data_IF_608986277855
#
_entry.id   IF_608986277855
#
_cell.length_a   1.000
_cell.length_b   1.000
_cell.length_c   1.000
_cell.angle_alpha   90.00
_cell.angle_beta   90.00
_cell.angle_gamma   90.00
#
_symmetry.space_group_name_H-M   'P 1'
#
loop_
_entity.id
_entity.type
_entity.pdbx_description
1 polymer ?
#
# COMPACT_ATOMS: atom_id res chain seq x y z
N UNK A 1 1.16 -9.35 -14.68
CA UNK A 1 -0.52 -9.43 -14.50
C UNK A 1 -1.02 -10.92 -13.63
N UNK A 2 -1.51 -10.37 -12.84
CA UNK A 2 -2.38 -11.19 -12.01
C UNK A 2 -2.71 -12.54 -12.58
N UNK A 3 -2.88 -13.71 -12.52
CA UNK A 3 -3.17 -14.90 -12.50
C UNK A 3 -4.38 -15.53 -12.05
N UNK A 4 -5.19 -16.29 -13.34
CA UNK A 4 -6.74 -16.39 -12.56
C UNK A 4 -6.91 -17.01 -11.65
N UNK A 5 -7.99 -16.77 -10.08
CA UNK A 5 -7.88 -16.72 -9.17
C UNK A 5 -8.02 -18.68 -9.25
N UNK A 6 -9.28 -19.42 -9.78
CA UNK A 6 -9.44 -20.94 -9.63
C UNK A 6 -7.87 -21.47 -10.16
N UNK A 7 -7.13 -21.25 -11.06
CA UNK A 7 -5.86 -21.77 -11.48
C UNK A 7 -4.85 -21.54 -10.30
N UNK A 8 -4.71 -20.47 -9.69
CA UNK A 8 -4.07 -20.50 -7.99
C UNK A 8 -4.40 -20.88 -6.93
N UNK A 9 -5.56 -21.29 -7.20
CA UNK A 9 -6.19 -22.13 -6.13
C UNK A 9 -6.29 -23.95 -6.27
N UNK A 10 -6.04 -23.86 -7.68
CA UNK A 10 -5.89 -25.61 -7.67
C UNK A 10 -4.69 -25.97 -7.67
N UNK A 11 -3.41 -24.95 -7.86
CA UNK A 11 -1.88 -25.30 -7.68
C UNK A 11 -1.75 -25.39 -6.16
N UNK A 12 -2.27 -24.55 -5.56
CA UNK A 12 -2.02 -24.71 -4.16
C UNK A 12 -2.47 -25.88 -3.24
N UNK A 13 -3.69 -26.38 -4.21
CA UNK A 13 -4.14 -27.76 -3.43
C UNK A 13 -3.55 -28.72 -4.22
N UNK A 14 -2.78 -28.57 -5.16
CA UNK A 14 -2.08 -29.79 -5.58
C UNK A 14 -0.50 -29.97 -4.92
N UNK A 15 -0.43 -28.99 -4.65
CA UNK A 15 0.83 -28.46 -4.25
C UNK A 15 1.87 -28.20 -2.32
N UNK A 16 0.61 -28.68 -2.07
CA UNK A 16 0.23 -28.82 -0.45
C UNK A 16 1.05 -30.06 -0.22
N UNK A 17 1.81 -29.99 0.74
CA UNK A 17 2.01 -30.96 2.00
C UNK A 17 0.66 -32.12 2.09
N UNK A 18 1.07 -33.06 1.94
CA UNK A 18 0.43 -34.42 2.04
C UNK A 18 -0.45 -33.86 3.56
N UNK A 19 -1.64 -34.34 3.64
CA UNK A 19 -2.67 -34.14 4.61
C UNK A 19 -3.01 -32.65 5.22
N UNK A 20 -2.15 -31.61 4.34
CA UNK A 20 -2.35 -30.22 4.79
C UNK A 20 -4.46 -30.16 4.77
N UNK A 21 -4.25 -30.42 3.30
CA UNK A 21 -6.01 -30.58 3.16
C UNK A 21 -6.66 -31.81 3.10
N UNK A 22 -7.39 -32.36 3.94
CA UNK A 22 -8.32 -33.60 3.48
C UNK A 22 -8.78 -33.39 2.02
N UNK A 23 -8.95 -34.79 1.90
CA UNK A 23 -9.92 -35.14 0.48
C UNK A 23 -11.34 -34.07 0.27
N UNK A 24 -11.81 -33.92 1.08
CA UNK A 24 -13.60 -33.07 1.08
C UNK A 24 -13.08 -31.77 1.10
N UNK A 25 -11.59 -30.88 1.93
CA UNK A 25 -11.40 -29.63 1.22
C UNK A 25 -10.65 -29.39 0.20
N UNK A 26 -10.03 -30.66 0.01
CA UNK A 26 -9.23 -30.28 -1.59
C UNK A 26 -10.24 -30.55 -2.31
N UNK A 27 -11.25 -31.32 -2.62
CA UNK A 27 -12.80 -31.18 -3.88
C UNK A 27 -13.17 -29.96 -3.30
N UNK A 28 -13.18 -29.14 -2.03
CA UNK A 28 -14.24 -28.03 -1.73
C UNK A 28 -13.71 -26.95 -2.85
N UNK A 29 -12.08 -27.21 -2.48
CA UNK A 29 -11.90 -25.93 -3.05
C UNK A 29 -11.39 -26.05 -4.51
N UNK A 30 -11.71 -27.67 -4.93
CA UNK A 30 -11.43 -27.47 -6.86
C UNK A 30 -12.89 -26.97 -7.29
N UNK A 31 -13.96 -27.46 -6.18
CA UNK A 31 -15.27 -26.44 -6.66
C UNK A 31 -15.15 -25.29 -6.77
N UNK A 32 -14.54 -24.35 -5.82
CA UNK A 32 -14.33 -22.74 -5.90
C UNK A 32 -13.95 -22.18 -6.84
N UNK A 33 -12.78 -23.36 -7.68
CA UNK A 33 -11.83 -22.72 -8.42
C UNK A 33 -12.51 -22.88 -10.07
N UNK A 34 -13.82 -23.68 -9.43
CA UNK A 34 -14.37 -23.59 -11.23
C UNK A 34 -15.59 -22.14 -11.16
N UNK A 35 -15.78 -21.59 -10.00
CA UNK A 35 -16.57 -20.83 -9.79
C UNK A 35 -16.32 -19.13 -9.62
N UNK A 36 -14.61 -18.99 -9.71
CA UNK A 36 -13.89 -17.85 -9.58
C UNK A 36 -12.79 -17.74 -11.00
N UNK A 37 -13.77 -18.21 -11.78
CA UNK A 37 -13.13 -18.75 -13.36
C UNK A 37 -13.45 -17.09 -14.07
N UNK A 38 -12.04 -16.80 -14.25
CA UNK A 38 -11.72 -15.26 -14.61
C UNK A 38 -11.54 -13.96 -13.65
N UNK A 39 -11.76 -15.03 -12.02
CA UNK A 39 -11.43 -13.58 -11.65
C UNK A 39 -9.92 -13.83 -11.31
N UNK A 40 -9.49 -12.44 -10.98
CA UNK A 40 -7.39 -12.38 -11.18
C UNK A 40 -6.99 -11.75 -9.59
N UNK A 41 -6.25 -12.47 -9.37
CA UNK A 41 -5.98 -12.47 -7.97
C UNK A 41 -4.02 -12.34 -7.98
N UNK A 42 -3.42 -12.11 -7.17
CA UNK A 42 -1.95 -12.51 -7.28
C UNK A 42 -1.58 -13.24 -5.99
N UNK A 43 -2.63 -13.92 -5.43
CA UNK A 43 -2.38 -14.30 -3.65
C UNK A 43 -3.64 -14.64 -3.54
N UNK A 44 -3.10 -16.01 -2.80
CA UNK A 44 -3.92 -17.01 -2.09
C UNK A 44 -3.60 -17.29 -0.72
N UNK A 45 -4.43 -17.30 0.56
CA UNK A 45 -4.26 -17.99 1.43
C UNK A 45 -5.00 -18.95 2.29
N UNK A 46 -4.54 -20.02 2.80
CA UNK A 46 -5.48 -21.29 3.76
C UNK A 46 -5.22 -20.77 5.33
N UNK A 47 -5.86 -20.77 5.64
CA UNK A 47 -6.71 -20.87 7.15
C UNK A 47 -6.51 -22.16 7.58
N UNK A 48 -5.94 -22.82 8.45
CA UNK A 48 -5.63 -23.99 9.23
C UNK A 48 -5.99 -23.74 10.71
N UNK A 49 -6.69 -24.73 11.80
CA UNK A 49 -6.19 -24.66 13.00
C UNK A 49 -4.70 -25.72 13.03
N UNK A 50 -4.25 -25.05 13.99
CA UNK A 50 -2.97 -26.22 14.44
C UNK A 50 -3.36 -27.26 15.17
N UNK A 51 -4.25 -27.61 16.09
CA UNK A 51 -4.53 -28.72 16.68
C UNK A 51 -5.50 -29.52 16.14
N UNK A 52 -5.85 -29.29 14.63
CA UNK A 52 -6.89 -30.23 14.35
C UNK A 52 -6.37 -31.28 13.06
N UNK A 53 -6.61 -32.22 13.57
CA UNK A 53 -5.62 -33.09 12.43
C UNK A 53 -6.71 -33.30 10.82
N UNK A 54 -8.40 -32.89 11.07
CA UNK A 54 -8.93 -32.98 9.84
C UNK A 54 -8.74 -32.22 8.88
N UNK A 55 -7.44 -32.04 8.00
CA UNK A 55 -7.10 -30.59 7.19
C UNK A 55 -8.30 -30.25 6.78
N UNK A 56 -8.42 -29.61 7.48
CA UNK A 56 -9.84 -28.29 7.66
C UNK A 56 -9.14 -27.26 7.36
N UNK A 57 -9.36 -26.47 6.16
CA UNK A 57 -8.57 -25.16 6.19
C UNK A 57 -10.24 -24.01 5.52
N UNK A 58 -9.55 -22.98 5.94
CA UNK A 58 -10.77 -22.02 5.07
C UNK A 58 -9.73 -21.16 4.35
N UNK A 59 -10.41 -21.12 2.95
CA UNK A 59 -9.62 -19.96 1.56
C UNK A 59 -10.22 -18.75 1.52
N UNK A 60 -8.99 -17.78 1.22
CA UNK A 60 -9.35 -16.35 1.10
C UNK A 60 -8.31 -16.21 0.05
N UNK A 61 -9.10 -15.34 -0.55
CA UNK A 61 -7.90 -14.68 -1.62
C UNK A 61 -8.10 -13.35 -1.59
N UNK A 62 -6.69 -12.34 -2.40
CA UNK A 62 -6.97 -11.08 -2.09
C UNK A 62 -7.21 -10.62 -3.75
N UNK A 63 -7.70 -9.23 -3.79
CA UNK A 63 -7.87 -8.88 -5.11
C UNK A 63 -7.82 -7.04 -4.82
N UNK A 64 -6.59 -6.57 -6.01
CA UNK A 64 -5.53 -5.69 -5.52
C UNK A 64 -6.98 -4.57 -6.67
N UNK A 65 -7.10 -3.55 -6.57
CA UNK A 65 -7.45 -1.97 -7.16
C UNK A 65 -7.31 -2.16 -8.98
N UNK A 66 -6.10 -2.89 -9.25
CA UNK A 66 -5.42 -3.18 -10.52
C UNK A 66 -5.89 -4.26 -10.94
N UNK A 67 -6.73 -5.23 -10.23
CA UNK A 67 -7.25 -6.38 -10.76
C UNK A 67 -8.99 -6.54 -10.61
N UNK A 68 -9.39 -5.71 -9.69
CA UNK A 68 -10.62 -4.88 -9.58
C UNK A 68 -11.84 -5.56 -11.00
N UNK A 69 -11.29 -5.01 -12.36
CA UNK A 69 -11.85 -4.68 -13.40
C UNK A 69 -12.24 -6.23 -13.58
N UNK A 70 -11.50 -6.94 -13.96
CA UNK A 70 -11.59 -8.68 -14.22
C UNK A 70 -12.10 -8.76 -12.94
N UNK A 71 -12.43 -8.47 -11.78
CA UNK A 71 -13.67 -9.53 -10.75
C UNK A 71 -14.81 -8.66 -11.83
N UNK A 72 -14.88 -7.55 -11.83
CA UNK A 72 -16.23 -6.88 -11.70
C UNK A 72 -17.07 -7.34 -13.30
N UNK A 73 -16.00 -7.47 -14.40
CA UNK A 73 -16.10 -8.28 -15.52
C UNK A 73 -16.67 -9.81 -15.62
N UNK A 74 -15.85 -10.44 -14.70
CA UNK A 74 -16.28 -11.74 -14.47
C UNK A 74 -17.83 -11.92 -13.72
N UNK A 75 -17.93 -11.51 -12.68
CA UNK A 75 -19.63 -10.73 -12.04
C UNK A 75 -20.72 -10.61 -13.03
N UNK A 76 -19.95 -10.83 -14.54
CA UNK A 76 -21.51 -10.71 -15.86
C UNK A 76 -21.56 -11.80 -16.16
N UNK A 77 -20.73 -12.77 -15.94
CA UNK A 77 -20.51 -13.81 -16.68
C UNK A 77 -21.88 -15.03 -16.16
N UNK A 78 -21.93 -15.85 -17.23
CA UNK A 78 -23.06 -16.46 -16.68
C UNK A 78 -22.96 -17.96 -15.71
N UNK A 79 -22.05 -17.82 -15.18
CA UNK A 79 -20.97 -18.98 -14.34
C UNK A 79 -21.35 -18.43 -13.32
N UNK A 80 -21.69 -16.80 -12.77
CA UNK A 80 -21.65 -16.23 -11.63
C UNK A 80 -23.24 -15.99 -11.45
N UNK A 81 -24.29 -15.68 -12.63
CA UNK A 81 -25.72 -15.52 -12.20
C UNK A 81 -26.11 -16.10 -11.38
N UNK A 82 -26.00 -17.49 -11.15
CA UNK A 82 -26.51 -18.51 -10.24
C UNK A 82 -26.12 -17.69 -8.47
N UNK A 83 -25.05 -17.19 -8.80
CA UNK A 83 -24.22 -16.71 -7.19
C UNK A 83 -24.90 -15.53 -6.35
N UNK A 84 -25.05 -14.80 -7.67
CA UNK A 84 -25.70 -12.92 -7.42
C UNK A 84 -26.86 -13.46 -6.39
N UNK A 85 -27.65 -14.73 -6.75
CA UNK A 85 -28.78 -14.80 -6.38
C UNK A 85 -29.25 -14.67 -4.69
N UNK A 86 -27.64 -14.83 -4.06
CA UNK A 86 -27.53 -14.85 -2.75
C UNK A 86 -27.28 -13.15 -1.68
N UNK A 87 -27.94 -12.93 -1.25
CA UNK A 87 -27.84 -11.50 -1.11
C UNK A 87 -26.68 -11.36 -0.45
N UNK A 88 -25.58 -11.93 0.58
CA UNK A 88 -24.44 -12.09 0.64
C UNK A 88 -23.28 -11.28 -0.56
N UNK A 89 -24.06 -12.15 -1.58
CA UNK A 89 -22.79 -11.29 -2.66
C UNK A 89 -23.33 -10.63 -4.03
N UNK A 90 -24.65 -10.34 -3.66
CA UNK A 90 -25.31 -8.90 -4.23
C UNK A 90 -24.51 -7.93 -3.72
N UNK A 91 -24.46 -7.70 -1.92
CA UNK A 91 -23.68 -7.04 -1.65
C UNK A 91 -22.33 -6.73 -1.90
N UNK A 92 -21.35 -7.95 -1.87
CA UNK A 92 -20.17 -8.11 -2.24
C UNK A 92 -19.93 -7.35 -3.58
N UNK A 93 -20.62 -7.81 -4.96
CA UNK A 93 -20.80 -7.25 -6.17
C UNK A 93 -21.07 -5.47 -6.25
N UNK A 94 -21.92 -4.91 -5.11
CA UNK A 94 -22.49 -3.32 -5.32
C UNK A 94 -20.89 -3.15 -4.64
N UNK A 95 -20.52 -3.16 -3.56
CA UNK A 95 -19.10 -3.27 -2.98
C UNK A 95 -18.27 -2.83 -4.42
N UNK A 96 -18.07 -3.98 -5.36
CA UNK A 96 -17.37 -4.13 -5.72
C UNK A 96 -17.36 -3.09 -7.31
N UNK A 97 -18.25 -3.07 -7.48
CA UNK A 97 -19.47 -1.51 -8.97
C UNK A 97 -18.85 -0.67 -8.58
N UNK A 98 -19.24 -0.29 -6.56
CA UNK A 98 -18.96 1.09 -6.39
C UNK A 98 -17.52 0.94 -6.36
N UNK A 99 -16.24 0.44 -6.55
CA UNK A 99 -15.15 0.57 -5.86
C UNK A 99 -14.58 1.76 -5.03
N UNK A 100 -14.33 1.75 -3.63
CA UNK A 100 -13.95 3.14 -3.52
C UNK A 100 -12.34 3.61 -3.56
N UNK A 101 -12.20 4.94 -4.41
CA UNK A 101 -10.72 4.99 -4.84
C UNK A 101 -9.45 4.77 -3.71
N UNK A 102 -10.09 5.20 -2.53
CA UNK A 102 -9.03 4.67 -0.69
C UNK A 102 -9.00 3.49 -1.03
N UNK A 103 -9.78 2.62 -1.57
CA UNK A 103 -9.59 0.88 -1.06
C UNK A 103 -8.58 0.63 -2.08
N UNK A 104 -7.54 0.05 -1.59
CA UNK A 104 -6.10 -0.65 -2.64
C UNK A 104 -6.25 -1.97 -2.83
N UNK A 105 -6.66 -2.71 -1.74
CA UNK A 105 -7.04 -4.17 -2.28
C UNK A 105 -8.41 -4.86 -1.10
N UNK A 106 -9.56 -5.95 -1.38
CA UNK A 106 -10.44 -6.23 -0.70
C UNK A 106 -9.86 -7.87 -0.69
N UNK A 107 -9.94 -8.79 0.03
CA UNK A 107 -10.03 -10.21 0.58
C UNK A 107 -11.34 -10.80 0.58
N UNK A 108 -11.40 -11.80 -0.26
CA UNK A 108 -12.60 -12.71 0.02
C UNK A 108 -12.11 -13.84 -0.07
N UNK A 109 -12.73 -14.48 1.80
CA UNK A 109 -12.86 -15.40 2.44
C UNK A 109 -13.89 -16.73 2.21
N UNK A 110 -13.41 -17.65 2.36
CA UNK A 110 -14.97 -18.84 2.36
C UNK A 110 -14.53 -19.30 3.36
N UNK A 111 -15.58 -19.57 4.45
CA UNK A 111 -15.47 -20.46 5.47
C UNK A 111 -15.72 -22.28 4.96
N UNK A 112 -15.31 -23.18 5.38
CA UNK A 112 -15.39 -24.40 5.45
C UNK A 112 -16.56 -24.98 6.01
N UNK A 113 -16.99 -24.04 6.99
CA UNK A 113 -18.33 -25.16 7.83
C UNK A 113 -19.67 -24.62 6.27
N UNK A 114 -19.04 -23.51 5.43
CA UNK A 114 -20.75 -23.53 4.44
C UNK A 114 -20.24 -23.98 3.42
N UNK A 115 -18.42 -25.53 2.98
CA UNK A 115 -18.56 -25.94 2.03
C UNK A 115 -19.87 -27.00 1.67
N UNK A 116 -20.44 -27.28 2.13
CA UNK A 116 -21.91 -27.99 1.34
C UNK A 116 -22.54 -27.48 0.24
N UNK A 117 -22.57 -26.04 0.49
CA UNK A 117 -23.21 -25.10 -0.24
C UNK A 117 -22.44 -25.14 -1.83
N UNK A 118 -22.80 -25.24 -2.89
CA UNK A 118 -22.38 -25.06 -4.17
C UNK A 118 -21.37 -24.11 -4.42
N UNK A 119 -22.04 -22.82 -3.42
CA UNK A 119 -21.04 -20.94 -3.55
C UNK A 119 -21.35 -20.95 -2.00
N UNK A 120 -20.62 -20.87 -1.32
CA UNK A 120 -20.40 -20.83 0.44
C UNK A 120 -20.62 -18.86 0.19
N UNK A 121 -21.30 -18.11 1.66
CA UNK A 121 -21.50 -17.26 1.64
C UNK A 121 -20.08 -16.44 2.13
N UNK A 122 -19.49 -15.50 1.22
CA UNK A 122 -18.42 -14.99 1.47
C UNK A 122 -18.38 -14.26 2.68
N UNK A 123 -17.35 -13.84 3.93
CA UNK A 123 -16.74 -13.51 4.65
C UNK A 123 -15.62 -12.03 3.55
N UNK A 124 -16.04 -10.95 3.55
CA UNK A 124 -15.56 -9.35 2.70
C UNK A 124 -15.08 -8.88 3.91
N UNK A 125 -13.92 -8.39 3.58
CA UNK A 125 -12.87 -7.61 3.81
C UNK A 125 -12.01 -6.47 2.95
N UNK A 126 -11.55 -5.43 3.37
CA UNK A 126 -11.18 -4.05 1.94
C UNK A 126 -10.42 -3.16 3.27
N UNK A 127 -9.17 -2.69 2.39
CA UNK A 127 -8.21 -2.03 3.31
C UNK A 127 -8.79 -0.77 4.14
N UNK A 128 -8.37 -0.77 5.14
CA UNK A 128 -8.54 0.40 6.43
C UNK A 128 -7.93 1.34 6.62
N UNK A 129 -6.62 1.44 5.94
CA UNK A 129 -5.46 2.21 6.39
C UNK A 129 -5.71 3.57 6.42
N UNK A 130 -6.79 4.26 5.53
CA UNK A 130 -7.58 5.69 5.29
C UNK A 130 -8.54 5.76 6.76
N UNK A 131 -8.75 4.91 7.15
CA UNK A 131 -9.55 5.06 8.23
C UNK A 131 -8.91 6.09 9.44
N UNK A 132 -9.16 7.40 10.11
CA UNK A 132 -9.10 8.38 11.01
C UNK A 132 -10.17 8.79 11.83
N UNK A 133 -10.26 8.63 13.34
CA UNK A 133 -11.35 8.46 14.19
C UNK A 133 -11.30 10.05 14.52
N UNK A 134 -10.68 11.11 14.33
CA UNK A 134 -10.94 12.25 14.19
C UNK A 134 -11.79 13.21 13.11
N UNK A 135 -11.51 12.10 11.99
CA UNK A 135 -12.44 12.34 10.62
C UNK A 135 -14.30 11.98 10.77
N UNK A 136 -14.60 11.35 11.95
CA UNK A 136 -15.85 10.81 11.86
C UNK A 136 -16.46 9.13 10.65
N UNK A 137 -17.92 8.99 10.95
CA UNK A 137 -18.02 8.67 10.62
C UNK A 137 -18.19 8.82 8.89
N UNK A 138 -18.11 10.05 8.43
CA UNK A 138 -18.93 10.48 6.90
C UNK A 138 -17.42 10.23 5.91
N UNK A 139 -16.35 9.81 6.20
CA UNK A 139 -15.28 9.23 5.70
C UNK A 139 -15.62 8.04 4.54
N UNK A 140 -15.25 7.53 3.42
CA UNK A 140 -15.27 6.86 2.09
C UNK A 140 -15.04 5.49 2.95
N UNK A 141 -14.16 5.18 3.35
CA UNK A 141 -14.14 3.74 4.30
C UNK A 141 -14.73 3.19 5.08
N UNK A 142 -15.49 4.28 5.97
CA UNK A 142 -16.42 4.13 6.63
C UNK A 142 -18.09 4.03 6.34
N UNK A 143 -18.37 4.92 6.38
CA UNK A 143 -20.04 4.59 6.33
C UNK A 143 -20.58 4.55 5.17
N UNK A 144 -20.26 4.90 3.86
CA UNK A 144 -20.42 4.22 2.55
C UNK A 144 -19.97 3.41 1.70
N UNK A 145 -19.33 2.89 2.49
CA UNK A 145 -18.13 1.40 2.24
C UNK A 145 -19.36 0.23 3.04
N UNK A 146 -19.65 0.52 4.27
CA UNK A 146 -20.06 0.03 5.35
C UNK A 146 -21.46 -0.30 4.67
N UNK A 147 -21.66 0.61 4.78
CA UNK A 147 -23.65 0.85 4.05
C UNK A 147 -23.71 -0.06 2.99
N UNK A 148 -22.45 -0.38 1.96
CA UNK A 148 -22.81 -1.43 0.62
C UNK A 148 -22.64 -2.40 1.17
N UNK A 149 -22.53 -3.10 2.56
CA UNK A 149 -22.01 -4.06 3.28
C UNK A 149 -22.99 -4.85 4.42
N UNK A 150 -23.58 -3.52 4.89
CA UNK A 150 -24.00 -3.62 5.89
C UNK A 150 -25.73 -3.39 6.01
N UNK A 151 -25.66 -2.66 5.24
CA UNK A 151 -27.01 -1.67 5.08
C UNK A 151 -27.00 -0.37 5.98
N UNK A 152 -28.07 0.86 5.50
CA UNK A 152 -28.15 2.13 6.18
C UNK A 152 -27.98 2.20 7.87
N UNK A 153 -29.77 0.85 8.05
CA UNK A 153 -29.77 1.10 9.62
C UNK A 153 -28.91 0.29 10.27
N UNK A 154 -28.16 -1.11 10.01
CA UNK A 154 -27.60 -1.30 10.55
C UNK A 154 -26.11 -0.90 11.53
N UNK A 155 -25.58 0.01 10.18
CA UNK A 155 -24.37 0.73 10.02
C UNK A 155 -24.56 1.99 11.15
N UNK A 156 -25.70 2.90 11.33
CA UNK A 156 -26.40 3.39 12.30
C UNK A 156 -25.97 3.04 13.59
N UNK A 157 -26.87 1.79 13.70
CA UNK A 157 -26.93 1.15 15.31
C UNK A 157 -25.54 1.04 15.72
N UNK A 158 -24.27 0.67 15.18
CA UNK A 158 -23.08 0.05 15.03
C UNK A 158 -22.09 1.68 15.54
N UNK A 159 -22.82 2.89 15.04
CA UNK A 159 -21.70 4.22 14.73
C UNK A 159 -21.07 4.91 16.19
N UNK A 160 -21.49 4.80 17.31
CA UNK A 160 -20.94 5.03 18.27
C UNK A 160 -20.15 3.86 19.15
N UNK A 161 -20.22 2.82 18.72
CA UNK A 161 -19.64 1.81 19.54
C UNK A 161 -18.19 1.88 18.31
N UNK A 162 -18.89 1.88 17.04
CA UNK A 162 -17.22 1.65 16.20
C UNK A 162 -15.94 3.12 16.27
N UNK A 163 -16.72 4.14 16.26
CA UNK A 163 -16.18 5.39 16.86
C UNK A 163 -15.74 5.22 18.08
N UNK A 164 -16.35 4.93 19.09
CA UNK A 164 -15.84 4.90 20.05
C UNK A 164 -14.16 3.99 19.86
N UNK A 165 -14.64 2.90 19.42
CA UNK A 165 -13.49 1.56 19.17
C UNK A 165 -12.15 1.87 18.41
N UNK A 166 -12.41 2.75 17.38
CA UNK A 166 -11.20 3.21 16.41
C UNK A 166 -10.89 4.69 17.37
N UNK A 167 -11.52 5.43 17.74
CA UNK A 167 -11.03 6.60 19.12
C UNK A 167 -9.79 5.97 20.40
N UNK A 168 -10.26 5.18 20.73
CA UNK A 168 -9.04 4.14 21.74
C UNK A 168 -8.22 3.77 21.20
N UNK A 169 -8.17 3.13 19.47
CA UNK A 169 -6.59 3.31 19.18
C UNK A 169 -5.73 4.31 19.80
N UNK A 170 -4.65 3.59 19.71
CA UNK A 170 -3.27 4.78 20.52
C UNK A 170 -2.83 5.44 18.75
N UNK A 171 -2.51 6.74 19.02
CA UNK A 171 -2.61 8.02 18.03
C UNK A 171 -1.81 7.81 16.88
N UNK A 172 -0.55 6.49 17.32
CA UNK A 172 0.53 5.98 15.86
C UNK A 172 -0.61 4.51 15.35
N UNK A 173 -1.56 4.72 15.36
CA UNK A 173 -1.90 3.12 14.97
C UNK A 173 -3.21 3.17 14.60
N UNK A 174 -3.59 2.84 13.20
CA UNK A 174 -4.53 2.44 12.35
C UNK A 174 -5.16 1.52 12.25
N UNK A 175 -6.08 1.69 11.36
CA UNK A 175 -7.27 0.70 11.01
C UNK A 175 -6.18 0.07 9.89
N UNK A 176 -6.01 -1.67 9.81
CA UNK A 176 -4.83 -2.36 8.94
C UNK A 176 -6.32 -2.72 7.80
N UNK A 177 -7.16 -3.45 8.11
CA UNK A 177 -8.15 -3.70 7.64
C UNK A 177 -9.51 -3.65 8.14
N UNK A 178 -10.75 -3.58 7.33
CA UNK A 178 -11.90 -4.31 8.01
C UNK A 178 -13.22 -4.92 7.04
N UNK A 179 -13.88 -5.68 7.88
CA UNK A 179 -14.77 -6.28 6.94
C UNK A 179 -16.24 -6.95 7.37
N UNK A 180 -16.68 -7.56 7.01
CA UNK A 180 -18.00 -8.10 7.24
C UNK A 180 -17.69 -9.86 7.23
N UNK A 181 -18.32 -10.39 8.21
CA UNK A 181 -18.12 -11.92 7.90
C UNK A 181 -19.74 -12.18 7.31
N UNK A 182 -20.10 -12.11 6.04
CA UNK A 182 -21.54 -12.29 5.92
C UNK A 182 -22.11 -13.58 5.77
N UNK A 183 -20.96 -14.54 6.12
CA UNK A 183 -21.23 -16.04 5.91
C UNK A 183 -21.79 -16.34 7.35
N UNK A 184 -21.45 -15.61 8.46
CA UNK A 184 -22.28 -15.98 10.33
C UNK A 184 -23.03 -15.00 10.69
N UNK A 185 -22.55 -13.64 10.22
CA UNK A 185 -23.35 -12.77 11.14
C UNK A 185 -23.39 -11.39 10.12
N UNK A 186 -24.86 -10.80 9.88
CA UNK A 186 -24.48 -9.49 8.89
C UNK A 186 -25.04 -7.99 9.96
N UNK A 187 -24.40 -8.16 11.37
CA UNK A 187 -25.17 -7.27 12.43
C UNK A 187 -23.59 -6.77 13.08
N UNK A 188 -22.50 -6.91 12.31
CA UNK A 188 -21.17 -6.26 13.04
C UNK A 188 -19.97 -6.31 12.02
N UNK A 189 -19.28 -6.02 12.30
CA UNK A 189 -17.75 -5.44 11.78
C UNK A 189 -16.78 -6.05 12.37
N UNK A 190 -15.57 -7.02 11.35
CA UNK A 190 -14.58 -7.12 11.93
C UNK A 190 -13.33 -5.93 11.74
N UNK A 191 -12.91 -5.57 12.03
CA UNK A 191 -11.71 -4.81 12.74
C UNK A 191 -10.20 -5.72 12.74
N UNK A 192 -9.21 -4.89 12.03
CA UNK A 192 -8.07 -5.62 11.95
C UNK A 192 -7.30 -4.19 12.33
N UNK A 193 -6.13 -4.08 13.13
CA UNK A 193 -5.50 -2.89 13.47
C UNK A 193 -4.36 -2.98 12.81
N UNK A 194 -3.32 -1.66 12.54
CA UNK A 194 -1.97 -2.06 12.08
C UNK A 194 -1.07 -2.81 12.99
N UNK A 195 0.00 -2.96 12.48
CA UNK A 195 0.95 -3.67 13.81
C UNK A 195 1.22 -2.74 15.04
N UNK A 196 0.97 -3.01 16.52
CA UNK A 196 1.33 -2.72 17.45
C UNK A 196 2.05 -3.38 18.42
N UNK A 197 2.74 -2.67 19.04
CA UNK A 197 3.44 -3.31 20.30
C UNK A 197 2.90 -4.09 21.40
N UNK A 198 2.96 -4.99 21.84
CA UNK A 198 2.21 -5.68 23.14
C UNK A 198 1.56 -4.22 24.11
N UNK A 199 2.23 -3.54 24.69
CA UNK A 199 1.94 -2.56 25.54
C UNK A 199 0.98 -1.76 24.67
N UNK A 200 1.15 -1.10 23.70
CA UNK A 200 -0.53 -1.06 22.84
C UNK A 200 -1.64 -1.52 22.76
N UNK A 201 -1.36 -3.29 22.52
CA UNK A 201 -2.10 -4.23 22.65
C UNK A 201 -3.36 -3.66 23.71
N UNK A 202 -2.42 -3.87 24.70
CA UNK A 202 -3.08 -3.92 26.44
C UNK A 202 -4.10 -2.73 26.39
N UNK A 203 -3.09 -1.41 26.33
CA UNK A 203 -3.59 -0.30 26.74
C UNK A 203 -5.15 -0.17 25.45
N UNK A 204 -5.29 -0.49 24.74
CA UNK A 204 -6.13 -0.71 23.86
C UNK A 204 -7.47 -1.33 24.04
N UNK A 205 -7.00 -2.78 24.55
CA UNK A 205 -8.13 -3.48 25.21
C UNK A 205 -9.01 -3.49 26.22
N UNK A 206 -8.11 -2.25 27.19
CA UNK A 206 -8.40 -1.73 28.53
C UNK A 206 -9.39 -0.38 28.21
N UNK A 207 -8.85 0.68 27.14
CA UNK A 207 -9.19 1.86 26.53
C UNK A 207 -10.76 0.99 26.01
N UNK A 208 -11.31 -0.08 25.25
CA UNK A 208 -12.76 -0.69 25.19
C UNK A 208 -13.16 -1.40 25.91
N UNK A 209 -12.57 -0.98 27.39
CA UNK A 209 -13.46 -1.49 28.22
C UNK A 209 -13.74 -3.19 27.85
N UNK A 210 -13.33 -3.76 27.39
CA UNK A 210 -12.95 -5.32 26.42
C UNK A 210 -13.67 -6.14 27.58
N UNK A 211 -14.99 -6.65 27.41
CA UNK A 211 -15.62 -7.76 28.55
C UNK A 211 -14.99 -9.02 28.14
N UNK A 212 -13.69 -9.54 27.25
CA UNK A 212 -13.70 -10.48 27.53
C UNK A 212 -12.59 -11.21 28.92
N UNK A 213 -12.51 -12.27 29.17
CA UNK A 213 -11.42 -12.20 30.00
C UNK A 213 -10.21 -12.09 29.59
N UNK A 214 -9.36 -11.20 29.96
CA UNK A 214 -8.12 -10.74 29.73
C UNK A 214 -7.27 -11.93 29.64
N UNK A 215 -6.41 -12.11 28.42
CA UNK A 215 -5.90 -13.44 27.96
C UNK A 215 -4.89 -13.28 29.08
N UNK A 216 -4.73 -15.04 29.36
CA UNK A 216 -3.12 -14.99 30.21
C UNK A 216 -2.00 -14.22 29.63
N UNK A 217 -1.48 -12.71 29.62
CA UNK A 217 -1.53 -11.70 29.47
C UNK A 217 0.50 -12.36 29.35
N UNK A 218 0.77 -12.89 30.52
CA UNK A 218 2.15 -13.39 30.65
C UNK A 218 1.89 -14.82 29.89
N UNK A 219 1.18 -15.40 29.71
CA UNK A 219 1.23 -16.89 28.90
C UNK A 219 1.13 -16.36 27.54
N UNK A 220 0.22 -15.69 27.06
CA UNK A 220 0.48 -15.20 25.63
C UNK A 220 1.79 -14.51 25.06
N UNK A 221 1.96 -13.43 26.04
CA UNK A 221 3.52 -12.67 25.80
C UNK A 221 4.63 -13.75 25.75
N UNK A 222 4.21 -14.70 26.44
CA UNK A 222 5.60 -15.67 27.25
C UNK A 222 5.62 -16.83 25.82
N UNK A 223 4.72 -16.49 25.20
CA UNK A 223 4.51 -18.18 24.16
C UNK A 223 5.35 -17.08 22.85
N UNK A 224 5.00 -16.14 22.38
CA UNK A 224 5.28 -15.09 21.49
C UNK A 224 6.30 -14.46 21.60
N UNK A 225 6.49 -13.54 22.44
CA UNK A 225 7.72 -12.44 22.93
C UNK A 225 9.26 -12.64 22.15
N UNK A 226 9.67 -14.14 22.12
CA UNK A 226 11.20 -14.88 21.78
C UNK A 226 11.03 -15.09 20.38
N UNK A 227 9.69 -15.41 20.14
CA UNK A 227 9.84 -15.96 17.98
C UNK A 227 8.70 -14.76 17.12
N UNK A 228 8.34 -13.45 18.15
CA UNK A 228 7.90 -12.29 17.14
C UNK A 228 8.63 -11.58 17.00
N UNK A 229 8.69 -10.36 16.55
CA UNK A 229 9.25 -9.34 15.93
C UNK A 229 8.35 -8.01 17.69
N UNK A 230 7.86 -8.33 17.79
CA UNK A 230 6.84 -7.68 19.25
C UNK A 230 6.14 -6.69 18.50
N UNK A 231 5.64 -7.27 16.72
CA UNK A 231 4.36 -6.55 16.23
C UNK A 231 3.26 -7.47 16.12
N UNK A 232 2.09 -6.78 16.67
CA UNK A 232 0.62 -7.64 16.36
C UNK A 232 -0.21 -6.79 15.98
N UNK A 233 -1.20 -7.35 15.13
CA UNK A 233 -2.72 -7.13 14.57
C UNK A 233 -3.49 -7.73 15.08
N UNK A 234 -4.17 -6.88 16.05
CA UNK A 234 -5.50 -7.70 16.79
C UNK A 234 -6.63 -7.41 15.59
N UNK A 235 -7.55 -8.18 16.34
CA UNK A 235 -8.88 -8.57 15.02
C UNK A 235 -9.97 -8.71 16.25
N UNK A 236 -11.26 -7.73 16.33
CA UNK A 236 -12.19 -7.57 17.10
C UNK A 236 -13.44 -7.45 16.26
N UNK A 237 -14.62 -7.67 16.83
CA UNK A 237 -15.96 -7.74 15.82
C UNK A 237 -16.56 -6.71 16.86
N UNK A 238 -16.83 -5.65 16.12
CA UNK A 238 -17.81 -4.43 16.76
C UNK A 238 -19.08 -4.54 16.00
N UNK A 239 -20.49 -4.48 17.33
CA UNK A 239 -21.49 -4.78 17.31
C UNK A 239 -22.26 -3.44 17.73
N UNK A 240 -23.75 -3.45 17.88
CA UNK A 240 -24.05 -2.42 18.51
C UNK A 240 -24.37 -2.36 19.95
N UNK A 241 -24.26 -3.72 20.55
CA UNK A 241 -24.09 -3.83 21.89
C UNK A 241 -22.74 -3.80 22.09
N UNK A 242 -21.53 -3.07 21.76
CA UNK A 242 -20.58 -3.48 22.02
C UNK A 242 -19.36 -3.88 21.10
N UNK A 243 -17.96 -4.25 21.76
CA UNK A 243 -17.13 -5.04 20.70
C UNK A 243 -16.85 -6.40 21.67
N UNK A 244 -17.12 -7.19 20.98
CA UNK A 244 -17.28 -8.62 21.06
C UNK A 244 -16.27 -9.66 22.27
N UNK A 245 -16.31 -10.50 22.84
CA UNK A 245 -15.48 -10.80 23.95
C UNK A 245 -14.21 -11.87 22.95
N UNK A 246 -14.51 -11.62 21.81
CA UNK A 246 -13.33 -12.72 21.10
C UNK A 246 -12.39 -11.41 20.31
N UNK A 247 -10.98 -12.11 21.09
CA UNK A 247 -10.28 -11.28 20.50
C UNK A 247 -8.97 -12.32 19.68
N UNK A 248 -8.64 -11.68 18.50
CA UNK A 248 -7.96 -12.55 17.78
C UNK A 248 -6.57 -11.75 17.59
N UNK A 249 -5.15 -12.15 17.79
CA UNK A 249 -3.81 -11.93 17.80
C UNK A 249 -2.85 -12.37 16.57
N UNK A 250 -2.81 -11.53 15.94
CA UNK A 250 -1.96 -12.07 14.88
C UNK A 250 -0.55 -11.49 14.74
N UNK A 251 0.42 -12.44 14.54
CA UNK A 251 1.64 -12.21 14.36
C UNK A 251 2.97 -12.88 13.49
N UNK A 252 3.95 -12.19 13.30
CA UNK A 252 4.99 -13.24 11.80
C UNK A 252 5.83 -13.61 13.06
N UNK A 253 6.71 -15.03 12.32
CA UNK A 253 7.87 -15.15 13.26
C UNK A 253 8.51 -15.08 12.58
N UNK A 254 9.81 -14.50 13.03
CA UNK A 254 11.07 -13.75 12.63
C UNK A 254 12.22 -14.41 12.04
N UNK A 255 12.44 -15.57 11.96
CA UNK A 255 13.03 -16.31 10.95
C UNK A 255 12.65 -17.88 11.18
N UNK A 256 13.12 -18.44 9.96
CA UNK A 256 13.12 -20.00 9.84
C UNK A 256 13.70 -21.04 11.02
N UNK A 257 14.35 -20.64 11.94
CA UNK A 257 15.06 -21.01 13.09
C UNK A 257 14.09 -21.41 14.48
N UNK A 258 13.18 -19.97 14.41
CA UNK A 258 12.33 -19.28 15.58
C UNK A 258 11.09 -19.92 14.99
N UNK A 259 10.57 -20.77 14.01
CA UNK A 259 9.79 -21.29 13.51
C UNK A 259 9.88 -22.91 14.07
N UNK A 260 10.61 -23.20 13.74
CA UNK A 260 10.62 -24.60 14.73
C UNK A 260 10.51 -24.78 16.19
N UNK A 261 11.32 -23.70 17.01
CA UNK A 261 11.26 -23.75 17.93
C UNK A 261 9.87 -23.63 18.29
N UNK A 262 9.19 -22.31 17.90
CA UNK A 262 7.84 -21.88 18.46
C UNK A 262 6.56 -23.15 18.20
N UNK A 263 6.70 -23.76 17.02
CA UNK A 263 5.78 -24.65 16.98
C UNK A 263 6.30 -26.36 18.04
N UNK A 264 7.78 -26.48 18.41
CA UNK A 264 7.85 -26.81 19.48
C UNK A 264 6.96 -26.49 20.81
N UNK A 265 6.68 -25.17 21.47
CA UNK A 265 6.49 -24.87 22.54
C UNK A 265 4.64 -24.51 22.39
N UNK A 266 4.22 -24.07 21.23
CA UNK A 266 2.78 -24.65 20.64
C UNK A 266 2.19 -25.82 21.14
N UNK A 267 3.60 -27.30 20.52
CA UNK A 267 2.66 -28.59 21.05
C UNK A 267 2.90 -28.55 22.48
N UNK A 268 3.87 -28.35 22.91
CA UNK A 268 3.82 -28.59 24.61
C UNK A 268 2.65 -27.77 24.96
N UNK A 269 2.17 -26.68 25.17
CA UNK A 269 0.78 -25.99 25.04
C UNK A 269 -0.33 -26.50 24.71
N UNK A 270 -0.47 -27.39 24.27
CA UNK A 270 -1.45 -28.27 23.10
C UNK A 270 -2.22 -27.76 22.07
N UNK A 271 -1.75 -26.40 21.70
CA UNK A 271 -2.10 -26.21 20.50
C UNK A 271 -1.45 -26.30 19.68
N UNK A 272 -0.68 -27.11 18.95
CA UNK A 272 -0.01 -27.61 17.55
C UNK A 272 -0.18 -29.23 18.03
N UNK A 273 -0.54 -29.73 16.26
CA UNK A 273 0.03 -31.11 16.53
C UNK A 273 1.36 -31.72 16.00
N UNK A 274 2.07 -32.27 16.49
CA UNK A 274 2.90 -33.16 15.80
C UNK A 274 3.34 -32.85 14.50
N UNK A 275 2.41 -33.95 13.95
CA UNK A 275 2.04 -34.29 12.35
C UNK A 275 1.49 -32.92 11.75
N UNK A 276 0.87 -31.44 12.21
CA UNK A 276 0.92 -30.27 11.56
C UNK A 276 1.84 -29.55 11.68
N UNK A 277 3.09 -29.50 12.61
CA UNK A 277 4.16 -29.15 13.02
C UNK A 277 5.34 -29.61 11.13
N UNK A 278 5.05 -30.51 11.13
CA UNK A 278 5.99 -31.28 10.07
C UNK A 278 5.49 -30.71 8.66
N UNK A 279 3.90 -30.86 8.57
CA UNK A 279 3.41 -30.05 7.53
C UNK A 279 3.61 -28.65 7.22
N UNK A 280 3.92 -28.14 8.38
CA UNK A 280 4.20 -26.75 8.27
C UNK A 280 5.46 -26.26 7.84
N UNK A 281 6.50 -27.21 8.35
CA UNK A 281 7.74 -27.08 8.06
C UNK A 281 7.96 -27.28 6.65
N UNK A 282 7.26 -28.36 5.96
CA UNK A 282 7.59 -28.30 4.42
C UNK A 282 6.43 -27.59 3.39
N UNK A 283 5.91 -26.56 4.30
CA UNK A 283 5.21 -25.73 3.21
C UNK A 283 5.91 -24.89 2.65
N UNK A 284 6.89 -24.67 2.81
CA UNK A 284 7.63 -23.07 2.35
C UNK A 284 8.50 -23.52 1.06
N UNK A 285 8.18 -22.64 0.25
CA UNK A 285 8.87 -22.96 -0.84
C UNK A 285 8.98 -22.00 -2.13
N UNK A 286 9.64 -22.24 -3.97
CA UNK A 286 9.24 -21.23 -4.31
C UNK A 286 9.87 -22.19 -5.59
N UNK A 287 8.78 -21.99 -7.00
CA UNK A 287 8.76 -22.82 -7.80
C UNK A 287 8.50 -21.41 -9.34
N UNK A 288 8.98 -22.05 -10.55
CA UNK A 288 8.83 -21.45 -12.14
C UNK A 288 7.54 -22.43 -12.21
N UNK A 289 5.91 -21.75 -12.81
CA UNK A 289 5.11 -22.17 -13.21
C UNK A 289 4.84 -21.09 -14.19
N UNK A 290 4.30 -22.07 -15.15
CA UNK A 290 3.47 -20.98 -16.31
C UNK A 290 1.65 -21.44 -16.13
N UNK A 291 1.50 -19.75 -16.19
CA UNK A 291 0.46 -19.65 -15.45
C UNK A 291 -0.96 -19.17 -16.52
N UNK A 292 -0.81 -19.77 -18.14
CA UNK A 292 -1.46 -19.39 -19.25
C UNK A 292 -1.16 -18.16 -19.68
N UNK A 293 -1.35 -17.91 -21.29
CA UNK A 293 -1.31 -16.70 -22.04
C UNK A 293 -0.84 -15.43 -21.30
N UNK A 294 -1.66 -14.95 -20.54
CA UNK A 294 -2.07 -13.59 -19.87
C UNK A 294 -0.68 -13.35 -18.74
N UNK A 295 -0.99 -13.98 -17.69
CA UNK A 295 0.29 -14.29 -16.56
C UNK A 295 1.65 -14.67 -17.29
N UNK A 296 1.59 -15.27 -17.88
CA UNK A 296 2.74 -16.03 -18.36
C UNK A 296 3.41 -17.10 -17.81
N UNK A 297 4.83 -16.78 -17.71
CA UNK A 297 5.83 -17.77 -16.48
C UNK A 297 5.37 -16.59 -15.08
N UNK A 298 5.11 -17.55 -13.69
CA UNK A 298 5.27 -16.61 -13.01
C UNK A 298 6.23 -17.53 -12.21
N UNK A 299 6.89 -17.14 -10.77
CA UNK A 299 7.38 -17.59 -9.52
C UNK A 299 5.61 -17.51 -8.64
N UNK A 300 5.79 -18.80 -8.15
CA UNK A 300 5.08 -19.14 -7.20
C UNK A 300 6.07 -19.51 -5.77
N UNK A 301 5.08 -18.48 -4.56
CA UNK A 301 6.01 -18.66 -3.71
C UNK A 301 5.13 -18.91 -2.53
N UNK A 302 5.64 -20.30 -1.67
CA UNK A 302 4.77 -20.78 -0.94
C UNK A 302 5.23 -20.05 0.29
N UNK A 303 4.95 -19.49 1.49
CA UNK A 303 5.18 -19.29 2.80
C UNK A 303 4.56 -19.23 3.90
N UNK A 304 4.78 -19.19 5.59
CA UNK A 304 4.02 -18.94 6.44
C UNK A 304 3.67 -17.54 6.10
N UNK A 305 2.51 -16.77 6.13
CA UNK A 305 1.66 -15.37 6.09
C UNK A 305 1.98 -14.65 7.97
N UNK A 306 1.51 -15.47 8.13
CA UNK A 306 1.49 -15.30 10.05
C UNK A 306 0.66 -16.63 10.93
N UNK A 307 0.50 -16.33 11.95
CA UNK A 307 0.00 -17.41 13.17
C UNK A 307 -1.24 -16.08 13.79
N UNK A 308 -1.94 -16.96 13.95
CA UNK A 308 -3.05 -15.74 14.94
C UNK A 308 -3.42 -17.13 16.38
N UNK A 309 -3.55 -15.99 17.64
CA UNK A 309 -3.98 -17.18 18.93
C UNK A 309 -5.81 -16.13 19.07
N UNK A 310 -6.33 -16.98 19.40
CA UNK A 310 -7.67 -16.58 19.53
C UNK A 310 -8.23 -16.79 21.34
N UNK A 311 -8.36 -15.84 21.40
CA UNK A 311 -8.81 -15.70 22.95
C UNK A 311 -10.52 -15.52 23.10
N UNK A 312 -10.95 -16.49 23.80
CA UNK A 312 -12.76 -15.92 24.03
C UNK A 312 -13.20 -16.68 25.24
N UNK A 313 -13.79 -15.80 25.91
CA UNK A 313 -14.12 -15.63 27.10
C UNK A 313 -14.95 -17.84 27.12
N UNK A 314 -14.70 -18.48 28.42
CA UNK A 314 -15.21 -19.85 28.44
C UNK A 314 -15.19 -20.82 27.17
N UNK A 315 -13.73 -20.74 26.84
CA UNK A 315 -13.17 -21.42 24.81
C UNK A 315 -11.74 -21.58 25.98
N UNK A 316 -11.32 -22.23 25.15
CA UNK A 316 -9.61 -22.66 25.62
C UNK A 316 -9.19 -21.79 24.40
N UNK A 317 -7.62 -21.23 24.84
CA UNK A 317 -7.08 -20.47 23.53
C UNK A 317 -7.14 -21.57 22.62
N UNK A 318 -6.62 -21.11 21.02
CA UNK A 318 -7.03 -21.70 20.13
C UNK A 318 -5.83 -21.22 19.21
N UNK A 319 -4.86 -22.00 18.28
CA UNK A 319 -4.01 -20.98 17.05
C UNK A 319 -3.93 -21.70 15.56
N UNK A 320 -4.10 -20.73 15.16
CA UNK A 320 -4.22 -21.15 13.70
C UNK A 320 -3.04 -20.05 12.73
N UNK A 321 -2.99 -20.63 11.66
CA UNK A 321 -1.77 -20.44 10.51
C UNK A 321 -2.18 -20.05 9.21
N UNK A 322 -2.00 -18.93 8.71
CA UNK A 322 -2.06 -18.33 7.75
C UNK A 322 -1.09 -18.84 6.26
N UNK A 323 -1.21 -19.97 5.97
CA UNK A 323 -0.52 -20.50 4.58
C UNK A 323 -0.61 -19.62 3.05
N UNK A 324 0.17 -18.89 2.99
CA UNK A 324 0.24 -18.47 1.57
C UNK A 324 0.59 -18.76 0.42
N UNK A 325 -0.05 -18.46 -0.82
CA UNK A 325 0.67 -18.81 -2.18
C UNK A 325 0.92 -17.53 -2.75
N UNK A 326 1.70 -16.93 -3.57
CA UNK A 326 1.87 -15.60 -4.14
C UNK A 326 2.51 -15.94 -5.21
N UNK A 327 1.55 -15.58 -6.51
CA UNK A 327 2.05 -15.67 -7.98
C UNK A 327 2.57 -14.15 -8.15
N UNK A 328 3.90 -14.57 -8.56
CA UNK A 328 4.94 -13.19 -8.85
C UNK A 328 4.76 -13.14 -10.92
N UNK A 329 4.64 -12.56 -11.22
CA UNK A 329 4.11 -12.35 -12.87
C UNK A 329 6.52 -12.12 -13.31
N UNK A 330 6.84 -12.89 -13.78
CA UNK A 330 8.08 -12.34 -14.50
C UNK A 330 8.07 -11.32 -15.28
N UNK A 331 7.20 -11.59 -16.38
CA UNK A 331 6.92 -10.74 -17.15
C UNK A 331 6.75 -8.87 -16.50
N UNK A 332 5.71 -9.29 -15.61
CA UNK A 332 5.37 -8.00 -14.91
C UNK A 332 6.91 -7.38 -14.13
N UNK A 333 7.46 -7.89 -13.53
CA UNK A 333 9.00 -7.95 -12.81
C UNK A 333 9.89 -7.15 -13.92
N UNK A 334 9.94 -7.55 -14.88
CA UNK A 334 11.12 -7.16 -16.25
C UNK A 334 10.43 -6.07 -16.55
N UNK A 335 8.95 -6.13 -16.74
CA UNK A 335 8.58 -4.55 -17.36
C UNK A 335 8.74 -3.29 -16.27
N UNK A 336 8.69 -3.11 -15.42
CA UNK A 336 8.86 -2.77 -14.19
C UNK A 336 10.17 -1.91 -14.19
N UNK A 337 10.92 -3.22 -14.49
CA UNK A 337 12.35 -2.91 -14.25
C UNK A 337 12.72 -1.76 -15.85
N UNK A 338 11.93 -2.41 -16.03
CA UNK A 338 12.11 -1.47 -17.60
C UNK A 338 11.83 0.13 -17.52
N UNK A 339 10.88 -0.01 -16.76
CA UNK A 339 10.29 1.91 -16.64
C UNK A 339 10.55 2.59 -16.25
N UNK A 340 11.10 1.75 -15.28
CA UNK A 340 11.94 2.25 -13.86
C UNK A 340 13.53 2.87 -14.08
N UNK A 341 14.06 2.01 -15.19
CA UNK A 341 15.34 2.32 -15.92
C UNK A 341 15.17 2.91 -17.07
N UNK A 342 13.95 3.60 -17.60
CA UNK A 342 13.24 4.78 -18.66
C UNK A 342 13.28 5.88 -17.42
N UNK A 343 12.80 6.32 -16.71
CA UNK A 343 12.13 6.63 -16.23
C UNK A 343 13.59 7.80 -15.33
N UNK A 344 14.45 6.60 -14.95
CA UNK A 344 15.89 7.62 -14.31
C UNK A 344 16.94 7.54 -15.43
N UNK A 345 16.68 7.05 -16.68
CA UNK A 345 17.26 7.79 -17.36
C UNK A 345 16.94 9.26 -17.73
N UNK A 346 15.74 9.26 -18.17
CA UNK A 346 14.66 10.67 -18.63
C UNK A 346 15.65 11.77 -17.54
N UNK A 347 15.03 11.02 -15.86
CA UNK A 347 15.72 12.03 -14.74
C UNK A 347 16.91 12.25 -15.49
N UNK A 348 17.95 11.62 -15.31
CA UNK A 348 19.18 11.81 -15.69
C UNK A 348 19.45 12.73 -16.83
N UNK A 349 18.86 13.18 -18.12
CA UNK A 349 18.93 13.90 -18.74
C UNK A 349 17.82 15.02 -18.64
N UNK A 350 17.19 15.19 -18.03
CA UNK A 350 16.85 16.53 -17.50
C UNK A 350 17.48 16.92 -16.38
N UNK A 351 18.33 16.18 -15.56
CA UNK A 351 19.54 16.48 -14.30
C UNK A 351 20.68 17.07 -15.42
N UNK A 352 21.46 16.49 -16.22
CA UNK A 352 21.98 16.96 -17.49
C UNK A 352 21.85 18.47 -17.95
N UNK A 353 20.46 18.57 -18.40
CA UNK A 353 20.05 19.60 -18.78
C UNK A 353 20.04 21.20 -18.18
N UNK A 354 19.34 20.97 -16.62
CA UNK A 354 19.37 21.51 -15.37
C UNK A 354 21.20 21.95 -15.43
N UNK A 355 21.90 20.53 -14.91
CA UNK A 355 23.25 21.29 -15.04
C UNK A 355 24.02 22.49 -15.67
N UNK A 356 24.17 21.82 -16.70
CA UNK A 356 24.14 22.64 -18.06
C UNK A 356 23.80 24.17 -18.12
N UNK A 357 21.84 24.24 -17.96
CA UNK A 357 21.75 25.46 -17.69
C UNK A 357 21.91 26.28 -16.72
N UNK A 358 22.33 26.11 -15.14
CA UNK A 358 23.19 26.46 -14.00
C UNK A 358 24.28 26.73 -14.47
N UNK A 359 24.82 26.51 -14.90
CA UNK A 359 26.38 26.43 -15.46
C UNK A 359 26.39 27.50 -16.17
N UNK A 360 25.99 27.50 -17.69
CA UNK A 360 25.89 28.56 -18.40
C UNK A 360 25.17 29.69 -17.88
N UNK A 361 23.78 29.63 -16.74
CA UNK A 361 23.80 31.27 -16.16
C UNK A 361 24.52 31.79 -14.75
N UNK A 362 25.89 30.69 -14.40
CA UNK A 362 26.56 31.31 -13.50
C UNK A 362 27.99 31.76 -14.09
N UNK A 363 27.96 31.43 -15.81
CA UNK A 363 29.11 32.01 -17.05
C UNK A 363 28.55 33.23 -16.97
N UNK A 364 26.80 33.43 -17.46
CA UNK A 364 26.40 34.48 -17.64
C UNK A 364 26.46 35.51 -16.53
N UNK A 365 26.20 35.22 -15.34
CA UNK A 365 26.29 36.26 -14.59
C UNK A 365 27.82 36.94 -13.91
N UNK A 366 28.82 35.85 -14.30
CA UNK A 366 29.93 36.62 -14.17
C UNK A 366 30.35 37.10 -15.20
N UNK A 367 29.96 36.56 -16.57
CA UNK A 367 30.33 38.18 -17.43
C UNK A 367 29.42 38.87 -17.55
N UNK A 368 28.02 38.98 -17.26
CA UNK A 368 27.30 40.33 -16.45
C UNK A 368 28.17 41.41 -15.68
N UNK A 369 28.97 40.61 -14.70
CA UNK A 369 29.33 41.27 -13.60
C UNK A 369 30.85 42.44 -14.19
N UNK A 370 31.08 41.39 -14.93
CA UNK A 370 32.82 41.89 -15.39
C UNK A 370 32.42 42.77 -16.39
N UNK A 371 31.20 42.85 -17.31
CA UNK A 371 31.15 43.98 -18.24
C UNK A 371 30.60 45.12 -17.62
N UNK A 372 29.72 45.42 -16.68
CA UNK A 372 29.36 46.15 -15.90
C UNK A 372 30.56 46.57 -15.24
N UNK A 373 31.11 46.38 -14.44
CA UNK A 373 32.30 46.81 -13.33
C UNK A 373 33.32 47.54 -14.67
N UNK A 374 33.77 46.90 -15.88
CA UNK A 374 33.95 47.59 -17.22
C UNK A 374 33.29 48.89 -17.45
N UNK A 375 31.86 48.99 -17.47
CA UNK A 375 31.35 50.53 -18.06
C UNK A 375 30.99 50.87 -16.98
N UNK A 376 31.26 50.59 -15.82
CA UNK A 376 31.69 51.58 -14.52
C UNK A 376 33.17 52.25 -14.60
N UNK A 377 33.75 51.66 -14.99
CA UNK A 377 35.29 52.20 -15.33
C UNK A 377 35.61 53.05 -16.48
N UNK A 378 35.04 52.73 -17.20
CA UNK A 378 35.43 52.98 -18.51
C UNK A 378 34.50 53.48 -19.44
N UNK A 379 34.93 54.83 -19.60
CA UNK A 379 33.71 55.71 -20.50
C UNK A 379 33.60 55.19 -21.97
N UNK A 380 34.80 55.01 -22.86
CA UNK A 380 34.34 54.49 -23.81
C UNK A 380 33.96 53.39 -24.57
N UNK A 381 34.53 52.53 -23.36
CA UNK A 381 33.48 50.82 -23.23
C UNK A 381 31.98 51.25 -23.01
N UNK A 382 31.77 52.07 -21.50
CA UNK A 382 30.17 52.20 -21.39
C UNK A 382 30.03 52.72 -22.96
N UNK A 383 30.15 53.76 -23.52
CA UNK A 383 29.54 54.32 -24.20
C UNK A 383 29.18 53.73 -25.50
N UNK A 384 29.90 52.43 -25.85
CA UNK A 384 29.88 51.03 -26.94
C UNK A 384 28.32 50.36 -26.50
N UNK A 385 28.56 49.97 -24.86
CA UNK A 385 27.56 49.21 -24.41
C UNK A 385 26.53 49.88 -24.67
N UNK A 386 25.94 51.29 -24.87
CA UNK A 386 25.30 51.97 -24.84
C UNK A 386 24.56 51.94 -26.48
N UNK A 387 25.83 52.31 -27.43
CA UNK A 387 24.96 52.44 -29.15
C UNK A 387 25.44 51.11 -29.68
N UNK A 388 26.09 50.01 -29.05
CA UNK A 388 26.56 49.09 -30.32
C UNK A 388 26.31 47.74 -29.15
N UNK A 389 25.63 47.84 -28.07
CA UNK A 389 25.50 46.78 -27.03
C UNK A 389 24.98 45.07 -27.63
N UNK A 390 24.79 44.63 -28.91
CA UNK A 390 24.67 43.50 -28.89
C UNK A 390 26.10 43.11 -29.35
N UNK A 391 26.91 44.02 -30.24
CA UNK A 391 28.06 43.94 -30.54
C UNK A 391 28.89 43.80 -29.71
N UNK A 392 28.78 44.76 -28.42
CA UNK A 392 29.32 44.73 -26.86
C UNK A 392 29.65 42.72 -26.31
N UNK A 393 27.71 42.78 -26.40
CA UNK A 393 27.45 41.67 -25.69
C UNK A 393 28.22 40.29 -26.49
N UNK A 394 28.08 40.02 -27.84
CA UNK A 394 28.72 39.37 -28.42
C UNK A 394 30.05 38.74 -28.13
N UNK A 395 31.13 40.43 -28.01
CA UNK A 395 32.45 40.51 -27.56
C UNK A 395 32.70 40.36 -26.51
N UNK A 396 31.67 40.00 -25.54
CA UNK A 396 31.73 39.96 -24.22
C UNK A 396 31.84 38.40 -23.11
N UNK A 397 30.54 37.66 -23.85
CA UNK A 397 30.61 36.30 -23.62
C UNK A 397 30.92 35.15 -25.04
N UNK A 398 32.22 34.96 -25.12
CA UNK A 398 32.53 33.72 -25.37
C UNK A 398 31.62 32.02 -25.81
N UNK A 399 30.67 32.38 -26.51
CA UNK A 399 30.14 31.31 -26.84
C UNK A 399 28.68 31.79 -27.69
N UNK A 400 28.23 30.55 -28.17
CA UNK A 400 26.59 31.40 -28.44
C UNK A 400 25.86 31.99 -28.24
N UNK A 401 25.68 32.92 -28.04
CA UNK A 401 24.41 33.64 -27.60
C UNK A 401 23.57 33.04 -28.23
N UNK A 402 22.12 33.16 -27.38
CA UNK A 402 20.68 32.20 -28.12
C UNK A 402 20.22 33.60 -29.18
N UNK A 403 20.20 33.33 -30.33
CA UNK A 403 20.01 34.33 -31.03
C UNK A 403 18.30 35.16 -30.84
N UNK A 404 17.62 34.72 -29.92
CA UNK A 404 16.61 35.19 -29.04
C UNK A 404 17.24 36.64 -28.22
N UNK A 405 18.20 36.30 -27.57
CA UNK A 405 18.87 37.92 -27.15
C UNK A 405 19.60 38.49 -27.46
N UNK A 406 18.85 39.67 -27.64
CA UNK A 406 18.90 41.21 -27.71
C UNK A 406 19.22 42.08 -26.84
N UNK A 407 20.40 42.30 -26.40
CA UNK A 407 20.74 43.30 -25.32
C UNK A 407 20.25 44.68 -25.73
N UNK A 408 19.64 45.77 -24.72
CA UNK A 408 19.57 46.77 -24.98
C UNK A 408 19.94 47.36 -23.81
N UNK A 409 21.50 48.38 -23.66
CA UNK A 409 22.21 48.79 -22.50
C UNK A 409 21.11 50.06 -22.42
N UNK A 410 20.81 50.26 -20.93
CA UNK A 410 20.25 52.14 -20.53
C UNK A 410 20.73 52.09 -19.22
N UNK A 411 20.45 53.70 -19.22
CA UNK A 411 21.08 54.44 -18.22
C UNK A 411 19.97 54.31 -17.13
N UNK A 412 20.25 54.31 -15.54
CA UNK A 412 19.17 54.30 -14.98
C UNK A 412 18.48 55.49 -14.53
N UNK A 413 18.75 56.65 -15.14
CA UNK A 413 18.02 57.76 -15.60
C UNK A 413 16.98 58.21 -16.17
N UNK A 414 17.12 56.97 -17.46
CA UNK A 414 16.50 57.65 -18.49
C UNK A 414 15.65 56.70 -18.48
N UNK A 415 14.30 56.83 -18.10
CA UNK A 415 13.21 55.89 -18.54
C UNK A 415 12.20 56.66 -19.91
N UNK A 416 12.59 55.64 -20.93
CA UNK A 416 11.76 55.77 -22.03
C UNK A 416 11.08 54.52 -22.03
N UNK A 417 9.89 54.65 -22.19
CA UNK A 417 8.62 53.54 -22.19
C UNK A 417 8.39 53.82 -23.76
N UNK A 418 9.05 52.70 -24.52
CA UNK A 418 8.61 52.05 -26.22
C UNK A 418 7.61 50.71 -25.89
N UNK A 419 6.71 51.09 -27.05
CA UNK A 419 5.57 50.21 -26.84
C UNK A 419 5.73 49.33 -27.83
N UNK A 420 6.82 48.55 -28.27
CA UNK A 420 6.73 47.67 -28.83
C UNK A 420 6.72 46.16 -28.83
N UNK A 421 5.84 45.30 -29.26
CA UNK A 421 5.38 43.72 -28.68
C UNK A 421 6.56 42.58 -28.76
N UNK A 422 7.85 43.36 -29.38
CA UNK A 422 9.23 42.14 -28.42
C UNK A 422 10.10 43.03 -27.82
N UNK A 423 10.17 43.22 -26.35
CA UNK A 423 11.14 43.96 -25.55
C UNK A 423 12.19 43.42 -25.61
N UNK A 424 13.45 44.49 -26.08
CA UNK A 424 14.47 43.74 -26.32
C UNK A 424 15.29 43.78 -24.20
N UNK A 425 16.04 42.79 -23.96
CA UNK A 425 16.44 42.87 -22.58
C UNK A 425 17.03 43.80 -22.34
N UNK A 426 16.63 45.10 -21.70
CA UNK A 426 16.48 45.84 -20.78
C UNK A 426 17.71 45.84 -19.13
N UNK A 427 18.85 45.88 -20.06
CA UNK A 427 19.80 45.94 -18.85
C UNK A 427 20.54 47.54 -18.51
N UNK A 428 20.37 47.55 -17.32
CA UNK A 428 20.30 48.89 -16.78
C UNK A 428 22.28 49.12 -16.45
N UNK A 429 23.20 50.10 -16.95
CA UNK A 429 24.23 50.25 -16.51
C UNK A 429 24.40 51.03 -15.06
N UNK A 430 25.14 50.45 -14.26
CA UNK A 430 25.21 51.41 -13.06
C UNK A 430 25.78 52.37 -13.14
N UNK A 431 25.84 54.15 -12.50
CA UNK A 431 26.91 54.88 -12.75
C UNK A 431 28.32 54.71 -13.18
N UNK A 432 28.69 56.05 -13.94
CA UNK A 432 29.47 55.91 -14.34
C UNK A 432 30.90 56.48 -13.32
N UNK A 433 32.31 55.88 -12.83
CA UNK A 433 32.72 56.22 -11.44
C UNK A 433 33.97 56.88 -12.46
N UNK A 434 34.08 58.48 -11.77
CA UNK A 434 35.23 58.87 -12.91
C UNK A 434 36.39 58.58 -12.17
N UNK A 435 37.64 58.39 -12.32
CA UNK A 435 38.97 58.09 -12.29
C UNK A 435 39.27 58.86 -10.67
N UNK A 436 39.00 60.03 -10.93
CA UNK A 436 39.44 60.78 -10.00
C UNK A 436 38.73 60.85 -8.66
N UNK A 437 37.34 59.67 -8.68
CA UNK A 437 36.76 59.53 -7.00
C UNK A 437 37.10 58.49 -6.93
N UNK A 438 38.14 57.85 -7.29
CA UNK A 438 38.93 56.25 -7.14
C UNK A 438 40.02 56.35 -6.27
N UNK A 439 40.56 57.47 -6.14
CA UNK A 439 42.08 57.54 -5.96
C UNK A 439 41.99 59.01 -4.58
N UNK A 440 40.91 59.40 -4.39
CA UNK A 440 40.81 60.65 -3.28
C UNK A 440 40.87 60.20 -1.70
N UNK A 441 41.10 58.67 -1.42
CA UNK A 441 41.45 58.60 0.07
C UNK A 441 42.83 57.88 0.53
N UNK A 442 44.11 58.52 -0.31
CA UNK A 442 45.25 58.44 0.37
C UNK A 442 45.84 59.09 0.75
N UNK A 443 45.39 60.36 1.47
CA UNK A 443 46.06 61.38 2.13
C UNK A 443 44.89 61.59 3.35
N UNK A 444 45.00 60.79 4.27
CA UNK A 444 44.55 61.79 5.27
C UNK A 444 44.94 60.27 6.49
#
# INVERSE_FOLDING_TARGET
MPVDVGDLLKITVSQAPENLFSTDTARHIQRLSESFAGFQTSEVIAETNLNDQAGRADISFRVLAEEAPAMIQAFSSPAFDKMAEADSWQRLISFCRGWPAEVAEVWIEMDQTAYEQPLPPPCFFYDGSGVHPRRGMHQPLLRPSLSMLLDNPAVGKMENTLLHTLSSLPEEVTVFQMGTMLARHQDRLRLFTAEMSWEQAMTWTEGLQWKGTPPDVASLNNLTKHHSDGRFILDVDVAEEGVHPKLGINFGVTSPENLHAFLEELIKAGLCTQEKKEILLSWKGTRGQFMGKEAGYCALINRISHFKLTQQEGQPLTAKVYLQTLAVSIKKQLQKKRLAREAAERNQEMAKGTAAYRHWQRQTQENMKQLMTKAMLDQDFRNRCLNEGETVFSETFEGEVPTHWRPCFIETDTVKTSETSQKPWEINLPPYLKKTWLNSNSQQ
#
